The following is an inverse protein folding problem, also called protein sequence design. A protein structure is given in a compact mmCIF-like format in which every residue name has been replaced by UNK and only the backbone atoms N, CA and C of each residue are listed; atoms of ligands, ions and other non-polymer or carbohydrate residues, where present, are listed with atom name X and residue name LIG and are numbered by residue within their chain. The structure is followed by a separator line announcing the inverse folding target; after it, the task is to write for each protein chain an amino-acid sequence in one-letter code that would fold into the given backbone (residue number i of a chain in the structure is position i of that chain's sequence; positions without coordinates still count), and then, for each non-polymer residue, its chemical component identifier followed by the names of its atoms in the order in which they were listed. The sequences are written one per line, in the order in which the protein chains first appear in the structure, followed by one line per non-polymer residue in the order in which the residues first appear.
data_IF_915220271359
#
_entry.id   IF_915220271359
#
_cell.length_a   1.000
_cell.length_b   1.000
_cell.length_c   1.000
_cell.angle_alpha   90.00
_cell.angle_beta   90.00
_cell.angle_gamma   90.00
#
_symmetry.space_group_name_H-M   'P 1'
#
loop_
_entity.id
_entity.type
_entity.pdbx_description
1 polymer ?
#
# COMPACT_ATOMS: atom_id res chain seq x y z
N UNK A 1 -7.52 -33.44 -8.55
CA UNK A 1 -7.88 -31.71 -8.66
C UNK A 1 -7.74 -31.49 -7.12
N UNK A 2 -7.93 -32.23 -5.99
CA UNK A 2 -7.94 -31.87 -4.80
C UNK A 2 -6.66 -31.77 -4.47
N UNK A 3 -5.62 -32.71 -4.50
CA UNK A 3 -4.40 -32.73 -3.81
C UNK A 3 -3.84 -31.40 -4.39
N UNK A 4 -3.99 -30.80 -5.96
CA UNK A 4 -3.55 -29.36 -6.35
C UNK A 4 -3.62 -28.39 -5.55
N UNK A 5 -5.15 -28.53 -5.09
CA UNK A 5 -5.58 -27.24 -4.18
C UNK A 5 -5.64 -27.28 -3.12
N UNK A 6 -4.98 -28.26 -2.17
CA UNK A 6 -4.54 -28.31 -1.18
C UNK A 6 -2.97 -27.52 -0.98
N UNK A 7 -2.13 -28.20 -1.94
CA UNK A 7 -0.73 -27.27 -2.34
C UNK A 7 -0.73 -25.81 -2.09
N UNK A 8 -1.67 -25.28 -3.20
CA UNK A 8 -1.82 -23.98 -3.16
C UNK A 8 -2.28 -23.11 -2.07
N UNK A 9 -2.59 -24.00 -0.84
CA UNK A 9 -2.85 -23.25 0.60
C UNK A 9 -2.38 -23.66 1.45
N UNK A 10 -1.14 -24.46 1.25
CA UNK A 10 0.01 -24.51 1.93
C UNK A 10 1.04 -23.35 2.43
N UNK A 11 0.89 -23.00 3.74
CA UNK A 11 1.84 -21.76 4.50
C UNK A 11 3.56 -22.68 3.55
N UNK A 12 3.35 -23.78 3.90
CA UNK A 12 4.78 -24.52 3.78
C UNK A 12 4.88 -25.52 2.77
N UNK A 13 6.35 -25.77 2.13
CA UNK A 13 6.17 -26.89 1.09
C UNK A 13 6.53 -28.07 2.06
N UNK A 14 6.07 -29.14 1.74
CA UNK A 14 6.33 -30.46 1.96
C UNK A 14 6.73 -31.26 1.32
N UNK A 15 7.50 -30.42 0.03
CA UNK A 15 8.15 -31.39 -0.35
C UNK A 15 9.68 -30.98 -0.20
N UNK A 16 10.31 -31.98 -1.11
CA UNK A 16 12.01 -32.23 -0.53
C UNK A 16 12.44 -31.46 -1.70
N UNK A 17 13.35 -30.51 -1.16
CA UNK A 17 14.43 -29.31 -1.84
C UNK A 17 14.52 -29.69 -3.38
N UNK A 18 14.79 -31.14 -3.63
CA UNK A 18 15.24 -31.22 -4.76
C UNK A 18 14.23 -31.22 -6.04
N UNK A 19 13.01 -31.35 -5.52
CA UNK A 19 11.80 -31.13 -5.88
C UNK A 19 11.06 -29.39 -6.22
N UNK A 20 11.44 -29.12 -5.06
CA UNK A 20 11.39 -27.71 -4.86
C UNK A 20 12.06 -26.66 -5.20
N UNK A 21 11.50 -25.61 -6.66
CA UNK A 21 12.26 -24.34 -7.10
C UNK A 21 11.56 -23.75 -6.01
N UNK A 22 11.87 -23.10 -4.66
CA UNK A 22 11.47 -21.95 -3.77
C UNK A 22 12.22 -20.92 -3.85
N UNK A 23 11.35 -20.07 -4.65
CA UNK A 23 11.33 -18.52 -5.26
C UNK A 23 9.82 -17.93 -5.58
N UNK A 24 8.99 -19.08 -5.18
CA UNK A 24 7.56 -18.40 -5.36
C UNK A 24 6.77 -18.63 -4.37
N UNK A 25 6.51 -17.77 -3.80
CA UNK A 25 4.91 -17.52 -2.93
C UNK A 25 3.91 -18.47 -3.55
N UNK A 26 3.60 -19.95 -3.48
CA UNK A 26 2.68 -20.79 -3.75
C UNK A 26 1.50 -20.56 -3.25
N UNK A 27 1.13 -20.35 -2.00
CA UNK A 27 0.09 -20.24 -1.00
C UNK A 27 -0.39 -18.52 -0.76
N UNK A 28 -1.44 -18.83 -2.07
CA UNK A 28 -1.75 -17.55 -2.33
C UNK A 28 -2.57 -17.19 -1.18
N UNK A 29 -2.83 -17.60 -0.06
CA UNK A 29 -3.72 -16.60 1.02
C UNK A 29 -2.77 -16.24 1.82
N UNK A 30 -1.87 -16.66 1.70
CA UNK A 30 -0.27 -15.87 2.66
C UNK A 30 0.06 -14.93 1.42
N UNK A 31 0.22 -15.11 0.19
CA UNK A 31 0.53 -14.03 -0.58
C UNK A 31 -0.16 -12.45 -0.44
N UNK A 32 -1.43 -13.13 -0.51
CA UNK A 32 -2.83 -12.03 -0.58
C UNK A 32 -3.25 -11.37 0.92
N UNK A 33 -2.51 -12.47 1.36
CA UNK A 33 -2.97 -11.60 3.55
C UNK A 33 -4.07 -12.33 3.45
N UNK A 34 -4.65 -13.46 3.03
CA UNK A 34 -5.93 -13.91 3.16
C UNK A 34 -6.21 -14.49 4.24
N UNK A 35 -7.66 -14.35 5.14
CA UNK A 35 -7.95 -15.40 5.99
C UNK A 35 -8.70 -16.75 5.15
N UNK A 36 -7.83 -18.10 5.43
CA UNK A 36 -8.03 -19.03 4.66
C UNK A 36 -8.42 -19.88 5.93
N UNK A 37 -9.67 -20.85 5.74
CA UNK A 37 -9.94 -22.41 6.61
C UNK A 37 -10.01 -23.17 5.33
N UNK A 38 -9.36 -24.62 6.28
CA UNK A 38 -10.29 -26.04 5.33
C UNK A 38 -11.50 -25.99 5.80
N UNK A 39 -11.96 -26.80 5.15
CA UNK A 39 -13.86 -27.00 5.78
C UNK A 39 -13.69 -28.68 5.00
N UNK A 40 -14.30 -29.56 5.67
CA UNK A 40 -14.44 -30.73 5.21
C UNK A 40 -15.81 -31.07 4.64
N UNK A 41 -16.86 -30.17 5.07
CA UNK A 41 -17.98 -29.68 4.49
C UNK A 41 -18.53 -28.61 3.26
N UNK A 42 -19.55 -28.89 2.41
CA UNK A 42 -19.37 -28.03 1.51
C UNK A 42 -20.30 -26.43 2.07
N UNK A 43 -19.12 -25.40 1.73
CA UNK A 43 -20.18 -24.51 2.01
C UNK A 43 -20.43 -23.62 1.07
N UNK A 44 -21.82 -23.51 1.99
CA UNK A 44 -22.75 -22.60 0.80
C UNK A 44 -22.54 -21.02 0.11
N UNK A 45 -22.05 -21.11 -0.60
CA UNK A 45 -21.57 -19.68 -0.78
C UNK A 45 -22.79 -18.92 -0.78
N UNK A 46 -23.01 -17.74 0.22
CA UNK A 46 -24.35 -16.70 0.40
C UNK A 46 -23.79 -15.89 -1.36
N UNK A 47 -25.04 -15.89 -2.40
CA UNK A 47 -24.68 -14.42 -3.29
C UNK A 47 -24.19 -14.00 -2.70
N UNK A 48 -22.60 -13.26 -2.88
CA UNK A 48 -22.15 -12.83 -1.67
C UNK A 48 -22.96 -10.97 -2.11
N UNK A 49 -23.09 -10.20 -1.00
CA UNK A 49 -23.44 -8.73 -1.21
C UNK A 49 -22.35 -8.25 -2.50
N UNK A 50 -22.55 -8.15 -3.69
CA UNK A 50 -21.06 -6.96 -4.32
C UNK A 50 -20.37 -6.40 -3.34
N UNK A 51 -19.00 -6.66 -3.64
CA UNK A 51 -18.34 -5.74 -3.17
C UNK A 51 -18.85 -4.23 -2.34
N UNK A 52 -19.30 -4.11 -1.36
CA UNK A 52 -19.92 -2.64 -0.88
C UNK A 52 -18.48 -2.04 -1.44
N UNK A 53 -19.18 -1.01 -2.34
CA UNK A 53 -18.44 0.26 -2.42
C UNK A 53 -18.40 0.99 -1.56
N UNK A 54 -18.04 1.14 -0.63
CA UNK A 54 -17.65 1.73 0.97
C UNK A 54 -17.74 3.39 0.27
N UNK A 55 -18.51 4.03 0.00
CA UNK A 55 -18.45 5.55 -0.03
C UNK A 55 -18.32 6.70 0.67
N UNK A 56 -16.75 7.12 0.60
CA UNK A 56 -16.10 7.77 1.79
C UNK A 56 -17.62 8.96 2.17
N UNK A 57 -18.38 8.96 2.88
CA UNK A 57 -19.20 9.47 3.45
C UNK A 57 -18.75 10.89 3.97
N UNK A 58 -18.92 11.89 2.95
CA UNK A 58 -18.51 13.36 3.23
C UNK A 58 -19.89 13.95 4.40
N UNK A 59 -19.06 14.18 5.84
CA UNK A 59 -19.47 15.06 6.71
C UNK A 59 -18.95 16.20 6.74
N UNK A 60 -19.88 16.93 7.04
CA UNK A 60 -19.59 18.05 6.81
C UNK A 60 -18.93 18.92 7.81
N UNK A 61 -18.77 18.36 8.71
CA UNK A 61 -17.71 18.33 10.25
C UNK A 61 -16.13 17.20 10.28
N UNK A 62 -15.00 16.57 8.91
CA UNK A 62 -14.33 15.81 9.23
C UNK A 62 -13.32 16.78 9.42
N UNK A 63 -12.20 16.09 10.70
CA UNK A 63 -11.35 16.85 11.08
C UNK A 63 -9.66 15.75 10.23
N UNK A 64 -10.36 14.61 9.73
CA UNK A 64 -9.33 13.85 8.50
C UNK A 64 -10.25 12.76 8.62
N UNK A 65 -9.81 11.62 7.56
CA UNK A 65 -9.70 10.45 6.85
C UNK A 65 -8.96 9.09 7.33
N UNK A 66 -9.15 8.14 8.17
CA UNK A 66 -7.74 6.96 8.00
C UNK A 66 -7.94 6.35 7.27
N UNK A 67 -7.24 5.54 6.50
CA UNK A 67 -7.12 4.45 5.46
C UNK A 67 -6.59 3.35 5.97
N UNK A 68 -6.63 1.84 5.58
CA UNK A 68 -5.86 0.70 6.37
C UNK A 68 -4.50 0.74 5.43
N UNK A 69 -3.44 0.17 5.73
CA UNK A 69 -2.46 -0.07 5.01
C UNK A 69 -2.35 -1.79 5.12
N UNK A 70 -2.67 -2.26 3.82
CA UNK A 70 -2.68 -4.12 4.12
C UNK A 70 -2.34 -4.71 2.39
N UNK A 71 -2.48 -3.79 1.65
CA UNK A 71 -2.50 -4.13 -0.35
C UNK A 71 -2.05 -3.61 -1.00
N UNK A 72 -1.91 -4.06 -1.76
CA UNK A 72 -0.89 -3.20 -3.16
C UNK A 72 -1.67 -1.53 -3.47
N UNK A 73 -3.10 -2.07 -3.25
CA UNK A 73 -4.00 -1.01 -3.81
C UNK A 73 -3.93 0.17 -2.87
N UNK A 74 -3.43 0.17 -1.65
CA UNK A 74 -3.23 0.87 -0.61
C UNK A 74 -1.67 1.57 -0.97
N UNK A 75 -1.17 1.30 -1.70
CA UNK A 75 0.25 1.34 -2.28
C UNK A 75 -0.05 2.36 -3.23
N UNK A 76 -1.14 1.91 -4.53
CA UNK A 76 -1.09 2.88 -5.46
C UNK A 76 -2.24 3.93 -5.33
N UNK A 77 -2.87 3.82 -4.26
CA UNK A 77 -4.13 5.00 -3.42
C UNK A 77 -2.96 6.40 -2.78
N UNK A 78 -1.70 5.62 -2.20
CA UNK A 78 -1.21 6.89 -1.21
C UNK A 78 -0.25 7.09 -2.69
N UNK A 79 0.55 6.40 -3.70
CA UNK A 79 1.06 7.33 -4.69
C UNK A 79 0.03 8.27 -5.21
N UNK A 80 -1.14 7.80 -5.67
CA UNK A 80 -1.76 8.78 -6.15
C UNK A 80 -1.84 10.07 -5.31
N UNK A 81 -1.99 10.00 -4.07
CA UNK A 81 -2.12 10.95 -3.26
C UNK A 81 -0.87 11.93 -3.06
N UNK A 82 0.14 11.26 -2.98
CA UNK A 82 1.58 12.13 -3.24
C UNK A 82 1.91 12.86 -4.73
N UNK A 83 1.26 12.37 -5.63
CA UNK A 83 1.09 13.08 -6.96
C UNK A 83 0.27 14.53 -6.83
N UNK A 84 -0.77 14.38 -6.20
CA UNK A 84 -1.45 15.21 -6.21
C UNK A 84 -1.42 16.26 -5.24
N UNK A 85 0.02 15.91 -4.74
CA UNK A 85 0.47 16.83 -3.21
C UNK A 85 -0.61 16.32 -2.28
N UNK A 86 -1.10 15.92 -2.00
CA UNK A 86 -1.99 15.71 -0.12
C UNK A 86 -1.00 15.29 0.47
N UNK A 87 -0.64 15.93 1.64
CA UNK A 87 -0.29 15.52 3.14
C UNK A 87 -1.00 14.65 3.57
N UNK A 88 -0.16 13.08 3.58
CA UNK A 88 -0.31 11.95 4.14
C UNK A 88 0.38 11.58 5.46
N UNK A 89 -0.21 11.45 6.91
CA UNK A 89 0.75 10.68 7.40
C UNK A 89 0.17 9.42 7.37
N UNK A 90 1.43 8.64 8.04
CA UNK A 90 1.34 6.98 8.95
C UNK A 90 1.74 6.75 10.26
N UNK A 91 0.78 5.52 10.68
CA UNK A 91 0.70 5.45 12.75
C UNK A 91 1.94 4.44 12.25
N UNK A 92 3.38 4.64 13.46
CA UNK A 92 4.19 3.62 13.68
C UNK A 92 4.03 2.58 14.63
N UNK A 93 2.49 3.17 15.23
CA UNK A 93 2.04 2.17 16.15
C UNK A 93 0.30 2.11 16.04
N UNK A 94 -0.32 0.67 16.74
CA UNK A 94 -1.55 0.67 16.40
C UNK A 94 -2.15 1.90 16.99
N UNK A 95 -3.64 1.98 16.63
CA UNK A 95 -4.54 3.16 17.27
C UNK A 95 -5.86 2.64 17.45
N UNK A 96 -6.52 3.28 17.91
CA UNK A 96 -8.12 3.39 17.82
C UNK A 96 -8.80 4.44 17.80
N UNK A 97 -9.53 4.94 16.88
CA UNK A 97 -10.31 6.54 16.58
C UNK A 97 -11.64 5.70 16.31
N UNK A 98 -12.69 6.42 17.52
CA UNK A 98 -14.36 6.32 17.25
C UNK A 98 -14.99 4.60 17.22
N UNK A 99 -14.02 4.13 18.54
CA UNK A 99 -13.73 2.89 18.37
C UNK A 99 -13.56 1.50 17.52
N UNK A 100 -13.32 2.04 16.13
CA UNK A 100 -12.38 1.39 15.46
C UNK A 100 -10.86 1.34 15.28
N UNK A 101 -10.15 -0.12 15.52
CA UNK A 101 -8.99 -0.29 15.34
C UNK A 101 -8.62 -0.07 14.41
N UNK A 102 -7.30 0.27 14.09
CA UNK A 102 -6.03 0.68 13.21
C UNK A 102 -4.85 -0.08 13.71
N UNK A 103 -4.27 -0.45 12.20
CA UNK A 103 -3.09 -1.06 12.70
C UNK A 103 -2.05 -0.06 12.34
N UNK A 104 -0.49 -0.66 12.71
CA UNK A 104 0.65 -0.12 12.63
C UNK A 104 0.87 0.29 11.09
N UNK A 105 0.98 1.49 10.10
CA UNK A 105 1.12 1.84 8.79
C UNK A 105 -0.36 2.51 8.12
N UNK A 106 -1.29 2.36 9.25
CA UNK A 106 -2.42 2.94 8.77
C UNK A 106 -2.42 3.98 8.76
N UNK A 107 -3.28 5.00 7.07
CA UNK A 107 -2.88 5.90 6.38
C UNK A 107 -3.67 6.99 7.47
N UNK A 108 -3.32 8.21 7.53
CA UNK A 108 -4.09 9.54 8.47
C UNK A 108 -4.04 10.59 7.27
N UNK A 109 -4.71 11.07 6.64
CA UNK A 109 -5.47 11.99 5.99
C UNK A 109 -6.21 13.40 6.70
N UNK A 110 -4.88 14.47 7.28
CA UNK A 110 -5.92 15.26 8.20
C UNK A 110 -6.10 16.41 6.89
N UNK A 111 -7.04 16.92 7.32
CA UNK A 111 -8.13 17.98 6.95
C UNK A 111 -6.70 19.52 7.17
N UNK A 112 -6.14 19.39 8.33
CA UNK A 112 -5.39 20.31 9.22
C UNK A 112 -4.01 20.43 7.96
N UNK A 113 -3.21 19.15 7.38
CA UNK A 113 -2.42 19.32 7.09
C UNK A 113 -2.26 19.69 5.71
N UNK A 114 -3.60 19.61 4.97
CA UNK A 114 -3.96 20.18 3.82
C UNK A 114 -5.01 21.52 3.43
N UNK A 115 -4.93 22.25 4.25
CA UNK A 115 -5.28 23.72 4.87
C UNK A 115 -4.80 24.15 3.19
N UNK A 116 -5.97 25.11 2.27
CA UNK A 116 -5.81 26.01 1.43
C UNK A 116 -6.15 25.06 0.20
N UNK A 117 -6.45 23.22 0.45
CA UNK A 117 -6.98 22.50 -0.48
C UNK A 117 -8.68 22.38 -0.67
N UNK A 118 -9.04 23.68 -1.67
CA UNK A 118 -10.38 23.67 -2.12
C UNK A 118 -10.79 22.62 -2.87
N UNK A 119 -10.21 21.11 -3.22
CA UNK A 119 -10.55 20.07 -4.10
C UNK A 119 -10.12 19.17 -3.30
N UNK A 120 -9.37 19.33 -2.04
CA UNK A 120 -8.91 17.90 -0.90
C UNK A 120 -10.27 17.23 -0.82
N UNK A 121 -10.99 16.88 -1.07
CA UNK A 121 -12.84 15.93 -0.77
C UNK A 121 -12.65 15.10 -2.28
N UNK A 122 -12.49 16.34 -3.28
CA UNK A 122 -13.17 15.70 -4.66
C UNK A 122 -11.61 14.32 -5.02
N UNK A 123 -10.22 15.46 -4.40
CA UNK A 123 -9.29 13.97 -5.01
C UNK A 123 -9.58 13.12 -4.24
N UNK A 124 -9.30 12.77 -3.01
CA UNK A 124 -9.92 11.78 -1.96
C UNK A 124 -11.20 11.17 -2.83
N UNK A 125 -11.90 11.46 -2.80
CA UNK A 125 -12.77 10.77 -3.48
C UNK A 125 -12.65 9.89 -4.51
N UNK A 126 -12.29 10.50 -5.58
CA UNK A 126 -11.74 10.14 -6.57
C UNK A 126 -10.89 9.06 -6.70
N UNK A 127 -9.53 9.11 -6.23
CA UNK A 127 -8.78 8.05 -6.15
C UNK A 127 -9.03 7.42 -4.57
N UNK A 128 -9.73 6.96 -3.89
CA UNK A 128 -10.54 6.39 -3.24
C UNK A 128 -11.50 5.01 -4.64
N UNK A 129 -11.93 5.94 -4.95
CA UNK A 129 -12.88 5.15 -5.75
C UNK A 129 -11.84 4.34 -6.95
N UNK A 130 -11.15 5.39 -7.56
CA UNK A 130 -10.31 4.58 -8.61
C UNK A 130 -9.22 3.50 -8.14
N UNK A 131 -8.88 3.00 -6.83
CA UNK A 131 -8.14 2.41 -6.32
C UNK A 131 -9.08 1.80 -5.12
N UNK A 132 -10.58 1.61 -5.42
CA UNK A 132 -11.07 0.67 -4.29
C UNK A 132 -10.87 0.64 -3.21
N UNK A 133 -10.65 1.86 -2.59
CA UNK A 133 -10.09 1.96 -1.10
C UNK A 133 -11.59 2.61 -0.17
N UNK A 134 -11.55 2.56 1.21
CA UNK A 134 -12.49 2.72 2.03
C UNK A 134 -11.46 3.63 2.88
N UNK A 135 -12.24 4.93 2.61
CA UNK A 135 -11.83 5.99 4.17
C UNK A 135 -12.73 6.10 5.03
N UNK A 136 -12.69 6.30 6.36
CA UNK A 136 -13.21 6.39 7.24
C UNK A 136 -12.99 7.71 8.24
N UNK A 137 -14.28 8.27 7.99
CA UNK A 137 -14.11 9.97 8.16
C UNK A 137 -14.02 9.93 9.70
N UNK A 138 -13.14 10.94 10.43
CA UNK A 138 -13.65 10.93 11.64
C UNK A 138 -13.70 13.00 12.16
N UNK A 139 -14.30 12.69 13.32
CA UNK A 139 -14.10 14.05 13.44
C UNK A 139 -13.02 14.83 14.87
N UNK A 140 -12.38 13.88 15.27
CA UNK A 140 -11.57 14.25 16.03
C UNK A 140 -10.13 13.89 15.55
N UNK A 141 -9.01 14.56 15.95
CA UNK A 141 -7.48 13.83 15.87
C UNK A 141 -6.81 13.42 16.75
N UNK A 142 -7.93 13.21 18.25
CA UNK A 142 -7.51 11.90 19.48
C UNK A 142 -7.65 10.89 19.68
N UNK A 143 -7.12 9.85 19.32
CA UNK A 143 -7.12 8.64 19.52
C UNK A 143 -7.70 7.99 21.26
N UNK A 144 -8.65 7.33 21.30
CA UNK A 144 -8.85 6.34 22.30
C UNK A 144 -8.20 5.97 22.87
N UNK A 145 -7.20 5.33 21.90
CA UNK A 145 -5.99 4.44 22.89
C UNK A 145 -4.64 4.65 21.60
N UNK A 146 -3.62 4.18 22.01
CA UNK A 146 -2.34 4.70 21.07
C UNK A 146 -2.66 5.72 20.54
N UNK A 147 -0.98 6.42 19.68
CA UNK A 147 -0.98 8.10 19.26
C UNK A 147 -1.83 8.62 18.83
N UNK A 148 -2.34 9.84 19.23
CA UNK A 148 -2.57 10.89 18.85
C UNK A 148 -2.23 11.19 16.84
N UNK A 149 -3.09 11.99 16.24
CA UNK A 149 -2.59 12.09 15.10
C UNK A 149 -1.67 13.14 14.72
N UNK A 150 -1.36 13.87 15.89
CA UNK A 150 -0.21 14.90 16.13
C UNK A 150 1.36 14.46 17.21
N UNK A 151 0.89 13.03 17.53
CA UNK A 151 1.99 12.39 18.09
C UNK A 151 3.06 12.57 17.09
N UNK A 152 4.53 12.53 17.60
CA UNK A 152 5.85 11.95 17.15
C UNK A 152 5.64 10.85 16.76
N UNK A 153 5.10 9.80 16.94
CA UNK A 153 4.66 8.35 16.25
C UNK A 153 3.66 8.15 15.22
N UNK A 154 3.18 9.27 14.35
CA UNK A 154 2.28 9.61 13.32
C UNK A 154 3.16 10.61 12.46
N UNK A 155 3.75 9.70 11.36
CA UNK A 155 4.91 10.76 10.74
C UNK A 155 4.44 10.71 9.78
N UNK A 156 4.57 12.43 9.03
CA UNK A 156 4.25 12.83 7.28
C UNK A 156 5.06 11.88 6.59
N UNK A 157 4.29 11.62 5.19
CA UNK A 157 5.07 11.19 4.15
C UNK A 157 5.36 12.10 3.23
N UNK A 158 6.83 12.09 3.49
CA UNK A 158 7.66 13.09 2.03
C UNK A 158 7.77 12.28 0.79
N UNK A 159 6.92 12.37 0.01
CA UNK A 159 6.83 12.04 -1.55
C UNK A 159 8.48 11.63 -1.98
N UNK A 160 9.01 10.71 -1.98
CA UNK A 160 10.61 10.10 -1.95
C UNK A 160 10.96 10.22 -3.76
N UNK A 161 12.11 11.03 -3.83
CA UNK A 161 12.67 11.07 -5.31
C UNK A 161 13.22 9.71 -5.37
N UNK A 162 12.72 8.83 -6.34
CA UNK A 162 13.24 7.09 -6.50
C UNK A 162 14.42 7.82 -7.26
N UNK A 163 15.39 7.39 -7.34
CA UNK A 163 16.87 6.97 -8.49
C UNK A 163 16.31 5.12 -8.88
N UNK A 164 16.52 5.03 -10.35
CA UNK A 164 16.31 3.57 -10.06
C UNK A 164 17.80 2.91 -11.16
N UNK A 165 18.43 2.36 -11.58
CA UNK A 165 20.11 2.20 -11.30
C UNK A 165 19.38 1.31 -13.00
N UNK A 166 20.29 1.60 -13.94
CA UNK A 166 20.06 0.69 -15.08
C UNK A 166 21.52 0.75 -15.79
N UNK A 167 21.56 -0.32 -16.88
CA UNK A 167 23.14 -0.54 -17.92
C UNK A 167 23.59 -1.89 -17.61
N UNK A 168 24.63 -2.10 -17.95
CA UNK A 168 25.42 -3.37 -17.92
C UNK A 168 25.72 -3.93 -16.80
N UNK A 169 25.86 -2.81 -15.74
CA UNK A 169 25.55 -3.75 -13.86
C UNK A 169 24.28 -4.28 -13.57
N UNK A 170 23.45 -4.21 -14.74
CA UNK A 170 21.53 -4.68 -13.80
C UNK A 170 21.46 -5.56 -15.25
N UNK A 171 20.69 -6.51 -14.30
CA UNK A 171 19.72 -7.36 -15.33
C UNK A 171 18.64 -6.63 -16.30
N UNK A 172 18.64 -6.50 -17.46
CA UNK A 172 17.65 -5.71 -18.43
C UNK A 172 16.43 -6.08 -17.79
N UNK A 173 16.34 -7.39 -17.32
CA UNK A 173 14.44 -8.52 -17.28
C UNK A 173 14.68 -7.40 -15.77
N UNK A 174 14.95 -7.52 -14.64
CA UNK A 174 14.97 -6.94 -13.24
C UNK A 174 14.95 -5.26 -13.71
N UNK A 175 15.70 -5.06 -13.97
CA UNK A 175 15.18 -3.04 -14.22
C UNK A 175 14.09 -3.20 -14.92
N UNK A 176 13.88 -3.46 -16.02
CA UNK A 176 12.17 -3.61 -16.58
C UNK A 176 10.81 -4.01 -15.83
N UNK A 177 10.94 -4.76 -15.16
CA UNK A 177 10.40 -5.51 -13.94
C UNK A 177 9.58 -4.37 -12.90
N UNK A 178 11.03 -3.89 -12.35
CA UNK A 178 11.29 -2.76 -11.20
C UNK A 178 10.63 -1.81 -11.91
N UNK A 179 10.80 -1.22 -12.88
CA UNK A 179 10.47 0.02 -13.95
C UNK A 179 9.41 -0.04 -13.87
N UNK A 180 8.68 -0.96 -14.59
CA UNK A 180 7.23 -1.24 -14.91
C UNK A 180 6.26 -1.02 -13.74
N UNK A 181 6.97 -1.46 -12.70
CA UNK A 181 6.02 -1.52 -11.22
C UNK A 181 6.11 -0.29 -10.61
N UNK A 182 7.19 0.89 -10.61
CA UNK A 182 6.67 1.99 -10.23
C UNK A 182 6.09 2.90 -11.33
N UNK A 183 6.41 2.75 -12.55
CA UNK A 183 5.77 3.40 -13.49
C UNK A 183 4.66 3.57 -13.73
N UNK A 184 4.20 1.96 -14.36
CA UNK A 184 3.10 1.42 -14.92
C UNK A 184 1.74 0.70 -13.90
N UNK A 185 2.40 0.08 -12.27
CA UNK A 185 1.41 0.10 -11.40
C UNK A 185 1.32 0.86 -10.45
N UNK A 186 2.27 1.68 -10.31
CA UNK A 186 2.35 2.37 -9.17
C UNK A 186 1.87 3.78 -9.72
N UNK A 187 2.17 3.80 -10.87
CA UNK A 187 2.09 5.14 -11.28
C UNK A 187 2.76 6.68 -10.92
N UNK A 188 3.88 6.07 -10.11
CA UNK A 188 4.96 7.07 -9.20
C UNK A 188 6.35 6.95 -10.50
N UNK A 189 6.50 8.12 -10.28
CA UNK A 189 7.69 8.93 -11.29
C UNK A 189 9.11 8.48 -11.09
N UNK A 190 9.96 7.53 -11.55
CA UNK A 190 11.33 7.15 -10.98
C UNK A 190 12.17 7.74 -12.22
N UNK A 191 13.82 7.96 -11.58
CA UNK A 191 14.43 8.70 -12.40
C UNK A 191 15.52 7.49 -12.89
N UNK A 192 15.70 7.20 -14.18
CA UNK A 192 16.41 6.19 -14.57
C UNK A 192 17.95 6.63 -14.45
N UNK A 193 19.00 5.92 -13.83
CA UNK A 193 20.21 6.24 -14.31
C UNK A 193 20.86 5.28 -14.41
N UNK A 194 21.68 5.34 -15.72
CA UNK A 194 22.90 4.69 -16.29
C UNK A 194 23.88 4.46 -15.20
N UNK A 195 24.44 3.11 -14.74
CA UNK A 195 25.53 2.74 -13.74
C UNK A 195 27.00 3.16 -14.01
N UNK A 196 27.17 3.34 -15.37
CA UNK A 196 28.29 4.14 -16.25
C UNK A 196 28.68 5.62 -15.34
N UNK A 197 27.09 6.17 -15.14
CA UNK A 197 27.18 7.61 -14.91
C UNK A 197 27.10 7.77 -13.48
N UNK A 198 27.01 7.00 -12.55
CA UNK A 198 26.92 7.12 -11.03
C UNK A 198 27.59 7.88 -10.57
N UNK A 199 28.65 7.97 -10.87
CA UNK A 199 29.83 8.57 -10.06
C UNK A 199 29.87 10.33 -10.59
N UNK A 200 29.16 10.33 -11.34
CA UNK A 200 28.87 12.16 -11.70
C UNK A 200 27.28 12.90 -11.29
N UNK A 201 26.43 11.64 -11.06
CA UNK A 201 25.00 11.80 -10.34
C UNK A 201 25.43 12.73 -9.15
N UNK A 202 24.51 13.75 -8.72
CA UNK A 202 23.99 14.47 -7.30
C UNK A 202 23.06 13.27 -6.81
N UNK A 203 23.70 11.79 -5.94
CA UNK A 203 22.86 11.34 -5.38
C UNK A 203 21.97 11.94 -3.97
N UNK A 204 22.35 13.66 -3.16
CA UNK A 204 21.98 13.90 -2.41
C UNK A 204 20.33 14.37 -2.83
N UNK A 205 20.32 14.21 -4.21
CA UNK A 205 19.22 14.42 -4.88
C UNK A 205 17.81 13.62 -4.29
N UNK A 206 17.97 12.51 -4.37
CA UNK A 206 16.88 11.45 -4.14
C UNK A 206 16.92 10.89 -2.63
N UNK A 207 15.82 10.15 -2.55
CA UNK A 207 15.94 9.33 -1.27
C UNK A 207 16.20 8.02 -1.03
N UNK A 208 15.66 7.48 -2.17
CA UNK A 208 15.94 5.87 -2.66
C UNK A 208 16.51 5.63 -3.84
N UNK A 209 17.95 4.75 -3.79
CA UNK A 209 18.46 4.34 -4.81
C UNK A 209 17.89 2.57 -5.05
N UNK A 210 17.13 2.60 -5.84
CA UNK A 210 16.83 0.76 -6.14
C UNK A 210 18.05 0.24 -7.38
N UNK A 211 18.60 -0.48 -6.90
CA UNK A 211 19.50 -1.19 -7.47
C UNK A 211 18.99 -2.73 -8.26
N UNK A 212 18.60 -2.81 -9.23
CA UNK A 212 18.30 -4.02 -9.54
C UNK A 212 18.91 -5.15 -9.81
N UNK A 213 18.78 -6.18 -9.66
CA UNK A 213 19.97 -7.59 -10.00
C UNK A 213 20.55 -7.85 -11.15
#
# INVERSE_FOLDING_TARGET
KGKMVKALFEPDAKLSTPLTYDITAWSLPHAYGLNAVASTSLVKANAGSPFKTNTTTASTNVAGYIGKWNSLDDAQFLAGLLKEGIRVRFSEQPFVNNGVSYERGSLIITKSDNLGREDFNEVLSTLSRKHNRTLTATTTSFASSGPDFGSSQVKLINPPKIALLKGDATSSLSYGATWYFFEQTLQYPVTSINADKLGRVNLDEFDVLVMPS
#
